data_IF_643521117816
#
_entry.id   IF_643521117816
#
_cell.length_a   1.000
_cell.length_b   1.000
_cell.length_c   1.000
_cell.angle_alpha   90.00
_cell.angle_beta   90.00
_cell.angle_gamma   90.00
#
_symmetry.space_group_name_H-M   'P 1'
#
loop_
_entity.id
_entity.type
_entity.pdbx_description
1 polymer ?
#
# COMPACT_ATOMS: atom_id res chain seq x y z
N UNK A 1 -0.68 19.48 -19.74
CA UNK A 1 -1.86 19.94 -18.74
C UNK A 1 -1.03 20.46 -17.27
N UNK A 2 -1.22 21.63 -16.97
CA UNK A 2 -0.72 21.99 -16.21
C UNK A 2 -1.44 21.82 -14.50
N UNK A 3 -0.43 21.42 -13.64
CA UNK A 3 -1.01 20.95 -12.25
C UNK A 3 -1.52 22.30 -11.68
N UNK A 4 -2.37 22.68 -11.06
CA UNK A 4 -2.89 23.64 -10.15
C UNK A 4 -2.11 24.05 -9.50
N UNK A 5 -1.75 25.11 -9.23
CA UNK A 5 -0.62 25.61 -8.19
C UNK A 5 -1.25 25.33 -6.40
N UNK A 6 -0.27 24.57 -5.96
CA UNK A 6 -0.72 24.04 -4.55
C UNK A 6 -1.02 25.18 -3.58
N UNK A 7 -2.34 25.14 -2.98
CA UNK A 7 -3.06 26.52 -2.58
C UNK A 7 -2.33 26.18 -0.74
N UNK A 8 -1.43 24.98 -0.80
CA UNK A 8 -1.15 24.43 0.77
C UNK A 8 -0.37 24.92 1.58
N UNK A 9 0.53 25.71 2.24
CA UNK A 9 1.39 25.96 3.00
C UNK A 9 2.55 24.77 2.85
N UNK A 10 4.05 25.75 2.96
CA UNK A 10 4.99 24.28 2.60
C UNK A 10 5.32 23.73 4.28
N UNK A 11 4.72 24.40 5.10
CA UNK A 11 5.06 24.22 6.73
C UNK A 11 3.58 24.21 6.71
N UNK A 12 2.53 23.24 6.99
CA UNK A 12 1.44 23.62 7.16
C UNK A 12 1.28 22.87 9.02
N UNK A 13 0.40 23.44 9.85
CA UNK A 13 0.03 22.58 10.82
C UNK A 13 -1.03 21.63 10.73
N UNK A 14 -1.25 21.02 11.99
CA UNK A 14 -1.76 19.65 11.34
C UNK A 14 -3.10 19.42 11.19
N UNK A 15 -3.94 20.14 10.87
CA UNK A 15 -5.54 20.13 10.48
C UNK A 15 -4.87 20.76 9.13
N UNK A 16 -4.00 21.19 8.43
CA UNK A 16 -3.85 22.04 7.00
C UNK A 16 -3.41 20.21 6.57
N UNK A 17 -2.14 19.64 7.14
CA UNK A 17 -1.48 18.31 6.69
C UNK A 17 -2.90 17.31 6.25
N UNK A 18 -3.38 17.30 7.59
CA UNK A 18 -4.42 16.36 7.31
C UNK A 18 -5.37 16.31 6.33
N UNK A 19 -5.78 17.63 6.36
CA UNK A 19 -6.95 17.70 5.21
C UNK A 19 -6.82 17.65 3.86
N UNK A 20 -5.24 18.14 3.48
CA UNK A 20 -4.52 18.37 2.24
C UNK A 20 -4.52 16.75 1.86
N UNK A 21 -4.14 15.64 2.60
CA UNK A 21 -3.50 14.27 2.30
C UNK A 21 -4.62 13.81 2.36
N UNK A 22 -5.75 13.76 3.17
CA UNK A 22 -6.84 13.41 2.95
C UNK A 22 -8.04 13.78 2.07
N UNK A 23 -8.31 15.61 1.39
CA UNK A 23 -8.76 15.49 0.39
C UNK A 23 -7.95 14.55 -1.28
N UNK A 24 -6.55 14.37 -1.15
CA UNK A 24 -5.78 14.22 -1.98
C UNK A 24 -6.02 12.55 -2.35
N UNK A 25 -5.94 12.34 -1.28
CA UNK A 25 -6.23 10.60 -1.10
C UNK A 25 -7.72 9.89 -1.45
N UNK A 26 -9.08 10.93 -1.24
CA UNK A 26 -9.93 10.58 -1.73
C UNK A 26 -10.04 10.93 -2.91
N UNK A 27 -9.69 11.90 -3.66
CA UNK A 27 -9.92 12.09 -5.48
C UNK A 27 -9.18 11.03 -5.97
N UNK A 28 -8.16 10.11 -5.69
CA UNK A 28 -7.35 9.35 -5.88
C UNK A 28 -8.98 8.14 -5.58
N UNK A 29 -8.99 7.84 -4.90
CA UNK A 29 -10.08 6.95 -4.53
C UNK A 29 -11.18 6.81 -5.35
N UNK A 30 -11.43 7.99 -5.01
CA UNK A 30 -13.03 8.05 -6.35
C UNK A 30 -12.47 8.50 -7.30
N UNK A 31 -11.43 8.87 -8.18
CA UNK A 31 -10.82 8.94 -9.72
C UNK A 31 -11.02 6.98 -10.11
N UNK A 32 -10.77 6.24 -9.51
CA UNK A 32 -10.25 4.90 -9.36
C UNK A 32 -11.66 4.33 -9.60
N UNK A 33 -12.58 4.95 -8.82
CA UNK A 33 -13.72 3.86 -8.57
C UNK A 33 -14.73 4.14 -9.61
N UNK A 34 -14.85 5.41 -9.73
CA UNK A 34 -15.73 5.87 -11.40
C UNK A 34 -15.29 5.19 -12.64
N UNK A 35 -13.66 4.75 -12.57
CA UNK A 35 -13.19 3.74 -13.67
C UNK A 35 -13.30 2.15 -13.63
N UNK A 36 -13.76 1.81 -12.38
CA UNK A 36 -13.90 0.66 -12.51
C UNK A 36 -15.40 0.76 -11.97
N UNK A 37 -16.44 1.44 -11.49
CA UNK A 37 -18.24 1.09 -11.55
C UNK A 37 -18.35 1.55 -13.24
N UNK A 38 -17.70 2.03 -13.88
CA UNK A 38 -18.10 2.17 -15.32
C UNK A 38 -17.96 1.11 -16.12
N UNK A 39 -17.94 -0.08 -15.21
CA UNK A 39 -17.40 -1.61 -15.97
C UNK A 39 -16.15 -1.68 -17.11
N UNK A 40 -15.30 -0.86 -16.04
CA UNK A 40 -13.48 -1.21 -17.48
C UNK A 40 -13.25 -1.75 -16.42
N UNK A 41 -13.29 -2.96 -15.90
CA UNK A 41 -12.28 -4.22 -15.31
C UNK A 41 -11.29 -4.31 -15.35
N UNK A 42 -10.51 -3.41 -16.67
CA UNK A 42 -8.92 -3.74 -16.36
C UNK A 42 -7.99 -4.05 -15.48
N UNK A 43 -7.59 -4.97 -15.01
CA UNK A 43 -6.48 -5.33 -13.77
C UNK A 43 -5.66 -4.51 -13.21
N UNK A 44 -5.57 -3.17 -14.44
CA UNK A 44 -4.76 -1.88 -13.93
C UNK A 44 -5.36 -1.07 -13.23
N UNK A 45 -6.78 -0.95 -13.73
CA UNK A 45 -7.76 0.11 -12.60
C UNK A 45 -7.95 -0.54 -11.40
N UNK A 46 -8.34 -1.56 -11.53
CA UNK A 46 -8.44 -2.23 -9.98
C UNK A 46 -7.07 -2.11 -9.01
N UNK A 47 -6.20 -2.64 -9.70
CA UNK A 47 -4.70 -2.27 -9.31
C UNK A 47 -4.73 -0.72 -9.25
N UNK A 48 -4.85 0.31 -9.28
CA UNK A 48 -5.03 1.43 -9.12
C UNK A 48 -5.71 2.00 -7.32
N UNK A 49 -6.89 1.20 -8.11
CA UNK A 49 -7.91 1.75 -6.71
C UNK A 49 -7.49 1.50 -5.55
N UNK A 50 -6.93 -0.04 -5.38
CA UNK A 50 -6.28 -0.83 -4.22
C UNK A 50 -4.94 -0.31 -3.74
N UNK A 51 -4.29 0.50 -4.97
CA UNK A 51 -3.13 1.36 -4.11
C UNK A 51 -3.56 2.35 -3.74
N UNK A 52 -4.66 3.12 -4.14
CA UNK A 52 -5.50 4.44 -3.72
C UNK A 52 -6.26 4.20 -2.30
N UNK A 53 -6.88 2.96 -2.11
CA UNK A 53 -6.72 2.40 -0.44
C UNK A 53 -6.18 2.54 0.27
N UNK A 54 -5.13 1.62 -0.41
CA UNK A 54 -3.87 1.40 0.81
C UNK A 54 -3.20 2.55 1.29
N UNK A 55 -3.03 3.64 0.18
CA UNK A 55 -2.89 4.70 0.81
C UNK A 55 -3.34 5.65 1.31
N UNK A 56 -5.16 5.77 1.56
CA UNK A 56 -5.87 6.41 2.20
C UNK A 56 -5.87 5.48 3.65
N UNK A 57 -5.91 4.16 3.96
CA UNK A 57 -5.75 3.22 5.34
C UNK A 57 -4.93 3.86 6.01
N UNK A 58 -3.47 3.69 5.46
CA UNK A 58 -2.12 4.13 5.49
C UNK A 58 -2.07 5.82 6.30
N UNK A 59 -2.50 6.52 5.66
CA UNK A 59 -2.99 7.62 6.29
C UNK A 59 -3.71 8.11 7.39
N UNK A 60 -5.24 6.95 7.62
CA UNK A 60 -6.03 7.25 8.67
C UNK A 60 -5.07 6.43 9.89
N UNK A 61 -4.24 5.21 9.81
CA UNK A 61 -4.09 5.04 10.88
C UNK A 61 -2.28 5.72 11.41
N UNK A 62 -1.68 5.72 10.89
CA UNK A 62 -0.68 6.73 10.95
C UNK A 62 -0.61 8.17 11.17
N UNK A 63 -1.87 8.92 11.20
CA UNK A 63 -2.23 10.25 11.40
C UNK A 63 -3.03 10.48 12.53
N UNK A 64 -3.86 9.27 12.70
CA UNK A 64 -5.09 9.56 13.69
C UNK A 64 -4.29 10.37 15.21
N UNK A 65 -3.47 10.30 15.46
CA UNK A 65 -3.28 11.72 16.47
C UNK A 65 -2.86 12.97 16.03
N UNK A 66 -3.30 13.02 14.77
CA UNK A 66 -3.32 14.61 14.37
C UNK A 66 -4.48 14.54 14.10
N UNK A 67 -5.72 13.89 14.10
CA UNK A 67 -6.51 14.16 14.27
C UNK A 67 -7.81 12.91 14.87
N UNK A 68 -8.32 13.25 15.77
CA UNK A 68 -9.08 12.25 16.59
C UNK A 68 -10.52 12.41 16.25
N UNK A 69 -11.10 13.22 15.46
CA UNK A 69 -11.90 12.21 14.08
C UNK A 69 -11.69 11.61 13.47
N UNK A 70 -10.95 10.46 12.99
CA UNK A 70 -10.11 9.90 12.42
C UNK A 70 -10.96 8.59 13.21
N UNK A 71 -11.52 7.74 13.00
CA UNK A 71 -12.56 6.63 13.40
C UNK A 71 -11.98 5.72 13.09
N UNK A 72 -11.78 4.86 14.53
CA UNK A 72 -10.89 3.30 14.04
C UNK A 72 -12.03 2.18 13.10
N UNK A 73 -13.48 2.61 12.89
CA UNK A 73 -14.17 1.97 12.72
C UNK A 73 -14.32 2.09 10.75
N UNK A 74 -13.61 3.09 10.46
CA UNK A 74 -13.81 3.44 9.29
C UNK A 74 -12.50 2.08 8.54
N UNK A 75 -11.76 1.73 9.29
CA UNK A 75 -10.61 0.83 8.84
C UNK A 75 -11.67 -0.68 8.78
N UNK A 76 -12.52 -1.09 8.96
CA UNK A 76 -13.31 -2.38 8.70
C UNK A 76 -13.97 -2.01 6.97
N UNK A 77 -14.33 -1.47 6.78
CA UNK A 77 -15.56 -1.39 5.72
C UNK A 77 -14.16 -0.95 4.44
N UNK A 78 -13.31 -0.07 4.50
CA UNK A 78 -11.96 0.15 3.76
C UNK A 78 -11.48 -1.19 3.56
N UNK A 79 -11.29 -2.02 4.27
CA UNK A 79 -10.37 -3.33 4.36
C UNK A 79 -10.90 -4.31 3.87
N UNK A 80 -12.63 -4.62 3.80
CA UNK A 80 -13.31 -5.15 3.10
C UNK A 80 -13.47 -5.26 1.80
N UNK A 81 -13.56 -3.83 1.29
CA UNK A 81 -13.34 -3.48 0.04
C UNK A 81 -12.07 -3.63 -1.07
N UNK A 82 -11.29 -3.34 0.22
CA UNK A 82 -9.35 -4.06 -0.53
C UNK A 82 -9.71 -5.10 -0.66
N UNK A 83 -9.94 -6.14 -0.16
CA UNK A 83 -9.74 -7.43 0.25
C UNK A 83 -10.91 -8.12 -0.67
N UNK A 84 -11.92 -7.40 -1.07
CA UNK A 84 -12.90 -8.20 -2.26
C UNK A 84 -12.03 -7.76 -3.60
N UNK A 85 -11.93 -6.22 -4.19
CA UNK A 85 -10.86 -6.21 -4.50
C UNK A 85 -9.47 -7.19 -5.27
N UNK A 86 -9.26 -7.59 -3.68
CA UNK A 86 -8.05 -8.53 -4.15
C UNK A 86 -7.83 -9.53 -4.94
N UNK A 87 -9.02 -10.24 -4.69
CA UNK A 87 -9.48 -12.12 -5.19
C UNK A 87 -9.01 -11.82 -6.89
N UNK A 88 -9.57 -10.63 -7.24
CA UNK A 88 -9.68 -10.39 -8.56
C UNK A 88 -8.56 -10.17 -9.58
N UNK A 89 -7.53 -9.45 -9.13
CA UNK A 89 -6.46 -8.92 -9.48
C UNK A 89 -4.99 -9.87 -9.12
N UNK A 90 -5.30 -10.47 -8.25
CA UNK A 90 -3.90 -11.02 -7.85
C UNK A 90 -3.55 -12.71 -8.52
N UNK A 91 -4.72 -12.65 -9.47
CA UNK A 91 -4.58 -13.64 -10.36
C UNK A 91 -4.07 -13.04 -11.80
N UNK A 92 -3.69 -11.66 -12.48
CA UNK A 92 -3.19 -11.34 -13.66
C UNK A 92 -2.19 -10.85 -13.13
N UNK A 93 -1.56 -9.96 -12.33
CA UNK A 93 -0.93 -9.08 -11.69
C UNK A 93 0.19 -10.19 -11.08
N UNK A 94 -0.04 -11.68 -10.97
CA UNK A 94 0.73 -12.71 -10.69
C UNK A 94 1.24 -13.42 -11.52
N UNK A 95 0.07 -13.11 -12.05
CA UNK A 95 0.87 -14.11 -13.25
C UNK A 95 1.65 -13.72 -14.46
N UNK A 96 1.93 -11.83 -14.70
CA UNK A 96 2.58 -11.67 -15.06
C UNK A 96 3.98 -11.47 -14.62
N UNK A 97 4.19 -12.11 -13.04
CA UNK A 97 5.55 -12.05 -12.84
C UNK A 97 6.07 -13.22 -12.77
N UNK A 98 4.93 -14.57 -12.46
CA UNK A 98 5.11 -15.64 -12.36
C UNK A 98 5.48 -16.63 -13.37
N UNK A 99 4.26 -16.54 -14.11
CA UNK A 99 4.76 -17.31 -15.43
C UNK A 99 5.83 -16.96 -16.40
N UNK A 100 6.69 -15.78 -16.33
CA UNK A 100 7.83 -16.30 -16.97
C UNK A 100 9.04 -16.92 -16.13
N UNK A 101 8.93 -16.75 -14.87
CA UNK A 101 9.68 -17.89 -13.95
C UNK A 101 9.12 -18.99 -14.36
N UNK A 102 8.26 -19.81 -14.88
CA UNK A 102 7.97 -21.17 -14.65
C UNK A 102 7.89 -21.90 -16.27
N UNK A 103 8.09 -20.47 -17.34
CA UNK A 103 8.32 -21.43 -18.83
C UNK A 103 9.67 -21.07 -18.70
N UNK A 104 10.19 -19.95 -18.06
CA UNK A 104 12.47 -20.47 -18.16
C UNK A 104 12.22 -21.96 -17.18
N UNK A 105 11.43 -22.52 -16.89
CA UNK A 105 11.81 -23.98 -15.99
C UNK A 105 11.16 -25.27 -15.99
N UNK A 106 10.31 -24.77 -17.65
CA UNK A 106 9.57 -25.83 -18.68
C UNK A 106 8.84 -26.56 -17.81
N UNK A 107 8.09 -25.43 -16.80
CA UNK A 107 6.73 -26.02 -16.24
C UNK A 107 5.92 -26.78 -17.07
N UNK A 108 5.20 -27.73 -16.65
CA UNK A 108 3.78 -28.81 -17.13
C UNK A 108 3.07 -27.67 -17.12
N UNK A 109 2.72 -26.65 -16.11
CA UNK A 109 1.84 -25.76 -15.85
C UNK A 109 2.28 -24.27 -15.46
N UNK A 110 1.79 -23.67 -15.80
CA UNK A 110 2.42 -22.25 -16.12
C UNK A 110 1.02 -21.34 -15.70
N UNK A 111 0.03 -21.69 -15.82
CA UNK A 111 -0.80 -20.72 -15.55
C UNK A 111 -2.02 -21.73 -14.37
N UNK A 112 -2.96 -20.62 -13.66
CA UNK A 112 -3.71 -21.28 -12.80
C UNK A 112 -5.12 -21.06 -13.03
N UNK A 113 -5.83 -21.28 -12.57
CA UNK A 113 -7.62 -21.07 -12.74
C UNK A 113 -7.98 -19.83 -12.49
N UNK A 114 -8.04 -18.64 -13.52
CA UNK A 114 -8.83 -17.24 -13.10
C UNK A 114 -10.00 -17.17 -13.02
N UNK A 115 -10.66 -16.74 -12.19
CA UNK A 115 -12.26 -16.38 -12.05
C UNK A 115 -12.80 -15.55 -13.56
N UNK A 116 -13.57 -15.98 -14.09
CA UNK A 116 -14.16 -15.23 -15.10
C UNK A 116 -13.97 -13.94 -15.17
N UNK A 117 -13.64 -13.31 -16.26
CA UNK A 117 -13.62 -11.60 -16.32
C UNK A 117 -14.45 -11.15 -16.05
N UNK A 118 -15.82 -11.32 -16.91
CA UNK A 118 -17.32 -10.50 -16.51
C UNK A 118 -17.75 -10.87 -15.04
N UNK A 119 -17.55 -11.93 -13.98
CA UNK A 119 -17.98 -12.00 -13.28
C UNK A 119 -16.99 -11.42 -12.28
N UNK A 120 -15.26 -11.36 -12.34
CA UNK A 120 -14.47 -10.34 -11.80
C UNK A 120 -15.25 -8.92 -11.48
N UNK A 121 -15.41 -8.81 -12.69
CA UNK A 121 -15.78 -6.97 -13.04
C UNK A 121 -16.90 -6.45 -12.00
N UNK A 122 -17.88 -7.62 -12.38
CA UNK A 122 -19.20 -7.77 -11.65
C UNK A 122 -19.17 -7.51 -9.88
N UNK A 123 -18.17 -8.19 -9.75
CA UNK A 123 -17.87 -8.53 -7.88
C UNK A 123 -16.88 -6.75 -7.74
N UNK A 124 -15.89 -6.15 -8.38
CA UNK A 124 -15.27 -5.05 -8.36
C UNK A 124 -16.19 -4.30 -8.60
N UNK A 125 -17.33 -4.01 -9.30
CA UNK A 125 -18.12 -2.96 -9.07
C UNK A 125 -19.14 -3.19 -7.64
N UNK A 126 -19.53 -4.16 -7.30
CA UNK A 126 -20.20 -4.91 -6.12
C UNK A 126 -19.44 -4.34 -4.80
N UNK A 127 -18.30 -4.47 -5.10
CA UNK A 127 -17.42 -4.19 -3.69
C UNK A 127 -17.40 -2.49 -4.00
N UNK A 128 -17.36 -1.43 -4.94
CA UNK A 128 -17.09 -0.10 -4.49
C UNK A 128 -18.86 0.44 -4.46
N UNK A 129 -19.57 -0.46 -4.97
CA UNK A 129 -21.28 -0.10 -4.37
C UNK A 129 -21.45 0.12 -2.80
N UNK A 130 -20.54 -1.39 -2.32
CA UNK A 130 -21.09 -1.05 -0.70
C UNK A 130 -21.63 -0.14 0.28
N UNK A 131 -22.83 -0.29 0.51
CA UNK A 131 -23.03 1.30 1.15
C UNK A 131 -22.54 1.25 2.09
N UNK A 132 -21.86 0.76 3.03
CA UNK A 132 -21.51 0.97 4.66
C UNK A 132 -19.55 1.54 4.14
N UNK A 133 -19.02 0.76 2.33
CA UNK A 133 -18.13 1.65 2.07
C UNK A 133 -17.95 3.05 1.67
N UNK A 134 -19.21 3.16 1.16
CA UNK A 134 -19.46 4.59 0.65
C UNK A 134 -19.83 5.52 1.74
N UNK A 135 -20.25 5.22 2.84
CA UNK A 135 -20.85 6.07 3.82
C UNK A 135 -19.28 6.62 4.22
N UNK A 136 -18.50 5.13 4.72
CA UNK A 136 -17.30 5.70 5.23
C UNK A 136 -16.53 6.64 4.34
N UNK A 137 -16.52 6.84 3.17
CA UNK A 137 -15.70 7.76 2.31
C UNK A 137 -16.16 8.87 2.73
N UNK A 138 -17.78 9.21 2.39
CA UNK A 138 -18.57 9.99 2.92
C UNK A 138 -17.99 10.99 3.89
N UNK A 139 -18.03 10.14 5.43
CA UNK A 139 -17.69 10.54 6.30
C UNK A 139 -15.76 11.34 6.71
N UNK A 140 -15.24 10.40 5.98
CA UNK A 140 -14.20 10.66 5.66
C UNK A 140 -13.65 11.98 4.93
N UNK A 141 -14.69 12.75 4.11
CA UNK A 141 -15.05 13.48 3.33
C UNK A 141 -15.46 14.52 4.18
N UNK A 142 -16.36 14.44 4.65
CA UNK A 142 -17.02 15.33 5.71
C UNK A 142 -15.68 16.02 6.92
N UNK A 143 -14.51 15.15 7.47
CA UNK A 143 -13.84 15.53 7.95
C UNK A 143 -12.67 16.12 7.07
N UNK A 144 -12.17 15.80 6.04
CA UNK A 144 -11.45 16.51 4.89
C UNK A 144 -12.22 18.13 4.88
N UNK A 145 -13.31 18.28 4.81
CA UNK A 145 -14.16 19.64 4.45
C UNK A 145 -14.15 20.33 5.55
N UNK A 146 -13.99 19.60 6.67
CA UNK A 146 -14.26 20.86 7.72
C UNK A 146 -13.92 22.13 7.90
N UNK A 147 -14.62 23.31 8.57
CA UNK A 147 -13.91 24.51 7.57
C UNK A 147 -12.78 24.75 8.53
N UNK A 148 -11.59 25.61 8.05
CA UNK A 148 -10.59 25.83 8.94
C UNK A 148 -11.12 27.02 10.06
N UNK A 149 -11.10 26.77 10.83
CA UNK A 149 -11.08 27.34 12.69
C UNK A 149 -10.53 27.07 13.15
N UNK A 150 -10.32 28.16 14.38
CA UNK A 150 -9.35 28.05 15.41
C UNK A 150 -9.44 27.20 16.60
N UNK A 151 -10.73 26.25 16.45
CA UNK A 151 -10.98 25.38 16.92
C UNK A 151 -11.76 23.84 16.04
N UNK A 152 -11.14 23.00 15.35
CA UNK A 152 -11.83 22.40 14.87
C UNK A 152 -12.08 20.73 15.52
N UNK A 153 -13.73 20.61 15.13
CA UNK A 153 -13.88 19.57 16.12
C UNK A 153 -13.26 18.03 14.96
N UNK A 154 -12.71 17.16 15.83
CA UNK A 154 -11.68 16.11 15.58
C UNK A 154 -10.71 16.60 14.43
N UNK A 155 -9.82 17.32 14.99
CA UNK A 155 -8.37 17.91 14.65
C UNK A 155 -7.67 18.41 15.84
N UNK A 156 -6.45 17.94 15.81
CA UNK A 156 -5.30 18.53 17.25
C UNK A 156 -4.56 19.92 16.45
N UNK A 157 -4.82 20.84 17.38
CA UNK A 157 -4.45 22.09 17.35
C UNK A 157 -2.54 22.06 17.66
N UNK A 158 -1.96 21.72 16.24
CA UNK A 158 -0.93 21.30 16.51
C UNK A 158 0.12 22.41 15.47
N UNK A 159 1.14 23.03 15.80
CA UNK A 159 1.66 24.19 15.39
C UNK A 159 2.28 23.04 14.33
N UNK A 160 2.92 23.90 13.22
CA UNK A 160 3.75 23.31 11.88
C UNK A 160 5.48 22.42 12.65
N UNK A 161 5.54 22.87 13.53
CA UNK A 161 6.69 22.02 14.22
C UNK A 161 6.71 21.29 15.07
N UNK A 162 4.99 21.09 16.07
CA UNK A 162 4.64 20.23 16.72
C UNK A 162 4.29 19.00 15.30
N UNK A 163 3.20 19.32 14.29
CA UNK A 163 3.30 18.06 12.83
C UNK A 163 4.29 17.97 12.67
N UNK A 164 5.61 18.14 12.65
CA UNK A 164 6.48 17.80 11.76
C UNK A 164 7.65 16.72 13.08
N UNK A 165 7.43 17.15 14.34
CA UNK A 165 7.87 15.99 15.18
C UNK A 165 7.21 14.71 15.54
N UNK A 166 5.54 15.17 15.14
CA UNK A 166 4.53 13.52 15.16
C UNK A 166 5.08 13.13 14.08
N UNK A 167 5.44 13.24 12.50
CA UNK A 167 4.97 13.01 11.48
C UNK A 167 6.85 12.30 11.58
N UNK A 168 8.18 12.90 12.32
CA UNK A 168 9.63 12.35 12.05
C UNK A 168 9.19 11.15 13.06
N UNK A 169 8.28 11.40 14.05
CA UNK A 169 7.95 10.08 15.39
C UNK A 169 8.16 8.62 14.46
N UNK A 170 6.46 9.26 13.82
CA UNK A 170 6.09 7.98 12.71
C UNK A 170 7.15 7.33 12.18
N UNK A 171 8.04 8.06 11.14
CA UNK A 171 8.46 7.94 10.25
C UNK A 171 9.48 6.98 11.07
N UNK A 172 9.90 7.46 11.82
CA UNK A 172 11.18 6.81 12.81
C UNK A 172 11.08 5.54 13.24
N UNK A 173 9.55 5.47 13.70
CA UNK A 173 8.99 4.33 14.22
C UNK A 173 8.64 2.60 13.39
N UNK A 174 8.08 3.71 12.07
CA UNK A 174 7.75 2.43 10.68
C UNK A 174 9.48 2.42 10.23
N UNK A 175 10.24 2.92 10.17
CA UNK A 175 11.90 2.29 9.61
C UNK A 175 12.63 1.52 10.62
N UNK A 176 12.72 1.73 12.00
CA UNK A 176 13.27 0.80 13.10
C UNK A 176 12.46 -0.17 13.08
N UNK A 177 11.66 -0.40 12.74
CA UNK A 177 10.58 -1.50 12.78
C UNK A 177 11.14 -2.38 11.22
N UNK A 178 10.72 -1.75 10.25
CA UNK A 178 11.36 -2.69 9.07
C UNK A 178 12.66 -3.02 9.52
N UNK A 179 13.74 -2.27 10.09
CA UNK A 179 15.36 -2.59 9.57
C UNK A 179 15.45 -3.95 11.15
N UNK A 180 14.57 -3.65 11.66
CA UNK A 180 14.75 -4.56 13.07
C UNK A 180 14.44 -5.83 13.06
N UNK A 181 13.22 -6.20 12.05
CA UNK A 181 12.84 -7.33 11.52
C UNK A 181 13.41 -7.75 10.09
N UNK A 182 13.84 -6.66 9.73
CA UNK A 182 14.47 -6.98 8.08
C UNK A 182 15.82 -7.79 8.29
N UNK A 183 16.32 -7.26 9.36
CA UNK A 183 17.58 -8.39 9.86
C UNK A 183 17.76 -9.67 9.65
N UNK A 184 16.27 -10.30 10.07
CA UNK A 184 16.07 -11.45 10.20
C UNK A 184 15.32 -11.88 9.23
N UNK A 185 15.53 -11.07 7.58
CA UNK A 185 14.23 -11.50 6.77
C UNK A 185 13.53 -12.87 6.77
N UNK A 186 15.04 -13.52 6.10
CA UNK A 186 15.16 -15.11 5.55
C UNK A 186 15.23 -15.95 6.55
N UNK A 187 15.04 -15.72 7.87
CA UNK A 187 14.61 -16.96 9.03
C UNK A 187 12.99 -16.14 9.52
N UNK A 188 12.60 -15.02 9.00
CA UNK A 188 11.22 -14.97 9.66
C UNK A 188 10.31 -16.05 8.80
N UNK A 189 9.35 -16.57 9.28
CA UNK A 189 8.03 -16.98 9.42
C UNK A 189 7.71 -16.23 8.22
N UNK A 190 6.48 -17.03 6.65
CA UNK A 190 6.09 -16.21 5.70
C UNK A 190 5.13 -15.33 6.85
N UNK A 191 4.29 -15.50 7.39
CA UNK A 191 3.56 -14.80 8.20
C UNK A 191 4.09 -13.11 8.60
N UNK A 192 4.92 -13.39 9.36
CA UNK A 192 6.28 -12.12 9.62
C UNK A 192 6.90 -11.46 8.33
N UNK A 193 7.65 -12.27 7.23
CA UNK A 193 7.99 -11.48 6.26
C UNK A 193 6.43 -10.76 5.65
N UNK A 194 5.51 -11.33 5.25
CA UNK A 194 4.36 -10.31 5.39
C UNK A 194 4.26 -9.26 5.68
N UNK A 195 4.33 -9.38 6.96
CA UNK A 195 4.28 -7.83 7.96
C UNK A 195 5.24 -6.72 7.49
N UNK A 196 6.49 -7.37 7.98
CA UNK A 196 7.95 -6.75 6.85
C UNK A 196 7.35 -5.52 5.96
N UNK A 197 6.88 -6.27 4.64
CA UNK A 197 6.53 -6.01 3.31
C UNK A 197 5.54 -4.94 3.61
N UNK A 198 4.22 -5.23 4.48
CA UNK A 198 3.46 -4.11 4.56
C UNK A 198 3.88 -2.82 5.81
N UNK A 199 4.70 -2.95 6.16
CA UNK A 199 5.31 -2.09 6.95
C UNK A 199 6.02 -1.08 6.43
N UNK A 200 6.89 -1.53 5.41
CA UNK A 200 7.68 -1.19 4.58
C UNK A 200 6.58 -0.49 3.31
N UNK A 201 5.88 -1.12 3.15
CA UNK A 201 4.78 -0.21 2.27
C UNK A 201 4.55 1.02 2.80
N UNK A 202 3.90 0.89 4.58
CA UNK A 202 3.15 1.93 4.72
C UNK A 202 4.45 3.13 5.68
N UNK A 203 5.47 2.82 5.48
CA UNK A 203 6.70 3.89 5.62
C UNK A 203 6.97 4.63 3.98
N UNK A 204 6.73 4.11 3.30
CA UNK A 204 6.48 4.84 1.61
C UNK A 204 5.63 5.68 1.44
N UNK A 205 4.31 5.29 1.99
CA UNK A 205 3.07 6.10 1.83
C UNK A 205 3.34 6.87 2.69
N UNK A 206 3.51 6.93 3.91
CA UNK A 206 3.63 7.78 5.18
C UNK A 206 4.40 9.10 4.60
N UNK A 207 6.06 8.69 3.64
CA UNK A 207 7.00 9.51 3.64
C UNK A 207 6.44 10.26 2.34
N UNK A 208 5.63 9.68 1.60
CA UNK A 208 5.19 10.15 0.36
C UNK A 208 4.08 11.32 1.01
N UNK A 209 3.40 11.05 1.83
CA UNK A 209 2.24 12.11 2.41
C UNK A 209 3.13 13.47 2.76
N UNK A 210 4.65 13.16 3.74
CA UNK A 210 5.15 14.08 4.38
C UNK A 210 6.04 15.15 3.30
N UNK A 211 6.15 14.63 2.22
CA UNK A 211 7.25 14.80 1.26
C UNK A 211 6.30 15.82 0.48
N UNK A 212 5.00 15.41 0.12
CA UNK A 212 3.94 16.09 -0.83
C UNK A 212 3.14 16.96 -0.06
N UNK A 213 2.63 17.03 1.13
CA UNK A 213 2.04 17.70 1.88
C UNK A 213 2.62 18.56 2.95
N UNK A 214 3.71 18.29 2.92
CA UNK A 214 4.40 19.14 4.18
C UNK A 214 6.18 19.67 3.51
N UNK A 215 6.09 19.81 2.20
CA UNK A 215 7.57 19.39 1.65
C UNK A 215 8.97 20.76 2.18
N UNK A 216 7.78 21.91 2.93
CA UNK A 216 9.23 22.86 3.51
C UNK A 216 9.24 22.47 5.33
N UNK A 217 9.09 21.39 5.63
CA UNK A 217 9.71 20.50 6.95
C UNK A 217 10.97 19.40 6.69
N UNK A 218 11.50 19.25 5.20
CA UNK A 218 12.47 18.77 5.02
C UNK A 218 13.06 18.92 4.25
N UNK A 219 14.41 18.68 3.90
CA UNK A 219 15.01 19.40 2.42
C UNK A 219 15.08 18.38 2.09
N UNK A 220 14.68 18.78 0.52
CA UNK A 220 13.88 17.72 -0.76
C UNK A 220 14.28 16.54 -0.90
N UNK A 221 16.00 16.74 -1.41
CA UNK A 221 16.92 16.44 -1.79
C UNK A 221 17.17 14.91 -0.88
N UNK A 222 17.23 14.83 0.23
CA UNK A 222 16.87 13.89 0.89
C UNK A 222 15.82 13.10 1.15
N UNK A 223 14.64 13.58 1.08
CA UNK A 223 13.72 13.05 0.99
C UNK A 223 13.65 11.89 -0.60
N UNK A 224 14.01 12.85 -1.50
CA UNK A 224 14.13 11.85 -2.72
C UNK A 224 15.04 10.70 -2.48
N UNK A 225 16.40 10.89 -2.06
CA UNK A 225 17.27 9.82 -1.98
C UNK A 225 16.55 9.03 -1.08
N UNK A 226 15.43 9.18 -0.11
CA UNK A 226 15.10 8.34 0.33
C UNK A 226 14.29 7.50 0.12
N UNK A 227 13.38 8.19 -0.30
CA UNK A 227 12.37 6.99 -1.56
C UNK A 227 12.83 6.42 -2.79
N UNK A 228 14.13 6.73 -3.24
CA UNK A 228 14.93 6.02 -4.21
C UNK A 228 15.22 5.07 -3.89
N UNK A 229 15.81 4.72 -2.52
CA UNK A 229 16.41 3.97 -1.45
C UNK A 229 15.61 2.96 -1.00
N UNK A 230 14.53 2.93 -1.40
CA UNK A 230 12.87 2.00 -1.02
C UNK A 230 12.78 1.06 -2.36
N UNK A 231 12.86 1.95 -3.43
CA UNK A 231 12.51 1.08 -4.69
C UNK A 231 13.18 -0.43 -4.46
N UNK A 232 14.26 -0.65 -4.63
CA UNK A 232 14.88 -1.99 -4.11
C UNK A 232 14.27 -2.83 -3.55
N UNK A 233 14.01 -2.61 -2.26
CA UNK A 233 13.55 -3.76 -1.13
C UNK A 233 12.44 -3.36 -1.35
N UNK A 234 11.12 -2.65 -1.75
CA UNK A 234 9.97 -3.24 -2.37
C UNK A 234 9.66 -3.86 -3.21
N UNK A 235 10.38 -3.77 -4.19
CA UNK A 235 10.59 -5.06 -5.40
C UNK A 235 10.46 -6.42 -4.68
N UNK A 236 12.22 -6.30 -4.30
CA UNK A 236 12.64 -7.60 -3.76
C UNK A 236 11.68 -8.61 -2.57
N UNK A 237 10.96 -7.54 -2.01
CA UNK A 237 9.85 -8.06 -1.11
C UNK A 237 8.89 -8.13 -1.43
N UNK A 238 8.53 -7.27 -2.69
CA UNK A 238 7.37 -7.72 -3.72
C UNK A 238 7.31 -8.96 -4.01
N UNK A 239 8.51 -9.11 -5.50
CA UNK A 239 8.37 -10.56 -5.72
C UNK A 239 8.50 -11.90 -4.72
N UNK A 240 9.26 -11.90 -3.68
CA UNK A 240 8.98 -12.84 -2.78
C UNK A 240 7.73 -13.05 -2.05
N UNK A 241 6.49 -12.29 -2.00
CA UNK A 241 5.63 -12.17 -1.68
C UNK A 241 4.73 -12.90 -2.77
N UNK A 242 4.97 -12.67 -4.02
CA UNK A 242 3.97 -12.68 -5.10
C UNK A 242 4.63 -14.43 -5.67
N UNK A 243 5.59 -14.77 -5.52
CA UNK A 243 6.16 -16.30 -5.51
C UNK A 243 5.60 -17.12 -4.35
N UNK A 244 5.42 -16.34 -3.05
CA UNK A 244 4.88 -16.98 -1.95
C UNK A 244 3.25 -17.53 -2.10
N UNK A 245 3.08 -16.42 -3.04
CA UNK A 245 1.39 -16.33 -2.83
C UNK A 245 0.83 -17.48 -3.92
N UNK A 246 1.74 -17.22 -5.41
CA UNK A 246 1.82 -18.39 -5.80
C UNK A 246 2.15 -19.84 -5.75
N UNK A 247 2.90 -19.92 -4.80
CA UNK A 247 3.28 -21.13 -4.73
C UNK A 247 2.29 -22.27 -3.82
N UNK A 248 1.26 -21.05 -2.81
CA UNK A 248 -0.19 -21.59 -2.20
C UNK A 248 -0.96 -21.64 -3.31
N UNK A 249 -1.45 -21.01 -4.03
CA UNK A 249 -2.63 -21.14 -5.44
C UNK A 249 -1.95 -22.99 -5.93
N UNK A 250 -0.76 -22.38 -6.96
CA UNK A 250 -0.78 -24.21 -7.21
C UNK A 250 -0.75 -25.18 -6.43
N UNK A 251 -0.31 -24.89 -5.09
CA UNK A 251 -0.67 -26.01 -3.98
C UNK A 251 -1.81 -26.51 -3.90
N UNK A 252 -2.98 -25.85 -3.94
CA UNK A 252 -4.24 -25.51 -4.07
C UNK A 252 -5.01 -26.47 -5.37
N UNK A 253 -4.33 -25.88 -6.32
CA UNK A 253 -4.65 -26.28 -7.23
C UNK A 253 -4.30 -27.50 -8.05
N UNK A 254 -3.04 -28.29 -7.36
CA UNK A 254 -2.19 -29.44 -7.16
C UNK A 254 -3.39 -30.87 -6.86
N UNK A 255 -3.94 -30.50 -6.29
CA UNK A 255 -5.44 -31.53 -6.14
C UNK A 255 -6.72 -31.77 -6.90
N UNK A 256 -6.48 -30.64 -8.22
CA UNK A 256 -7.66 -30.98 -9.27
C UNK A 256 -6.61 -31.27 -10.21
N UNK A 257 -5.07 -30.74 -10.68
CA UNK A 257 -4.38 -30.64 -11.65
C UNK A 257 -3.37 -31.01 -10.71
N UNK A 258 -2.46 -32.64 -10.69
CA UNK A 258 -0.71 -32.97 -10.12
C UNK A 258 -0.04 -32.33 -11.20
N UNK A 259 -0.25 -31.79 -12.34
CA UNK A 259 0.71 -30.75 -12.71
C UNK A 259 1.24 -29.47 -11.94
N UNK A 260 0.27 -29.22 -11.65
CA UNK A 260 0.73 -27.73 -10.35
C UNK A 260 1.41 -27.97 -9.37
N UNK A 261 2.12 -29.59 -9.03
CA UNK A 261 2.92 -29.62 -7.68
C UNK A 261 4.50 -29.39 -8.67
N UNK A 262 4.73 -29.21 -9.68
CA UNK A 262 6.08 -28.45 -10.06
C UNK A 262 6.10 -27.55 -10.23
N UNK A 263 4.96 -26.58 -10.18
CA UNK A 263 5.68 -24.82 -9.88
C UNK A 263 5.09 -24.67 -8.52
N UNK A 264 4.18 -25.39 -8.06
CA UNK A 264 3.92 -25.37 -6.54
C UNK A 264 5.59 -25.02 -6.28
N UNK A 265 6.75 -26.69 -6.15
CA UNK A 265 7.84 -26.75 -5.98
C UNK A 265 8.89 -26.26 -5.79
N UNK A 266 8.79 -25.71 -7.36
CA UNK A 266 9.85 -24.68 -7.87
C UNK A 266 9.69 -23.47 -7.17
N UNK A 267 8.74 -22.66 -7.48
CA UNK A 267 8.43 -21.44 -6.47
C UNK A 267 8.62 -21.48 -4.91
N UNK A 268 8.46 -23.01 -4.04
CA UNK A 268 8.97 -23.11 -2.97
C UNK A 268 10.51 -22.96 -2.68
N UNK A 269 11.05 -23.71 -3.79
CA UNK A 269 12.54 -24.05 -3.63
C UNK A 269 13.16 -22.89 -3.71
N UNK A 270 12.97 -21.74 -4.73
CA UNK A 270 13.28 -20.33 -4.51
C UNK A 270 12.86 -19.32 -3.58
N UNK A 271 11.84 -19.92 -2.89
CA UNK A 271 11.63 -18.72 -2.00
C UNK A 271 12.89 -18.16 -1.07
N UNK A 272 13.86 -19.19 -0.29
CA UNK A 272 14.89 -19.18 0.39
C UNK A 272 15.83 -18.36 -0.39
N UNK A 273 16.12 -18.33 -1.61
CA UNK A 273 16.80 -17.64 -2.05
C UNK A 273 16.71 -16.00 -2.28
N UNK A 274 15.31 -15.71 -2.62
CA UNK A 274 14.39 -14.66 -2.89
C UNK A 274 14.27 -13.83 -1.29
N UNK A 275 14.32 -14.57 -0.21
CA UNK A 275 14.26 -14.41 1.17
C UNK A 275 15.81 -13.30 1.55
N UNK A 276 16.98 -14.33 0.72
CA UNK A 276 17.70 -13.38 1.16
C UNK A 276 18.15 -12.45 0.01
N UNK A 277 17.70 -12.54 -0.70
CA UNK A 277 17.85 -10.61 -2.09
C UNK A 277 17.25 -9.86 -1.07
N UNK A 278 15.66 -10.37 -0.65
CA UNK A 278 15.39 -9.50 -0.02
C UNK A 278 15.45 -8.63 1.78
N UNK A 279 16.42 -9.60 2.29
CA UNK A 279 17.42 -9.02 3.33
C UNK A 279 18.53 -8.29 2.89
N UNK A 280 18.74 -8.68 1.68
CA UNK A 280 19.80 -7.67 1.26
C UNK A 280 20.19 -6.43 0.67
N UNK A 281 18.53 -6.18 -0.03
CA UNK A 281 17.80 -4.58 -0.57
C UNK A 281 17.54 -4.13 1.33
N UNK A 282 17.13 -4.86 2.40
CA UNK A 282 16.84 -4.52 3.33
C UNK A 282 18.11 -3.95 4.24
N UNK A 283 18.61 -4.06 3.86
CA UNK A 283 20.50 -4.20 4.60
C UNK A 283 21.12 -2.65 4.03
N UNK A 284 20.56 -2.58 2.60
CA UNK A 284 20.96 -1.49 1.63
C UNK A 284 20.28 -0.50 2.26
N UNK A 285 19.35 -0.39 2.50
CA UNK A 285 18.25 0.71 2.90
C UNK A 285 18.59 1.32 3.86
N UNK A 286 18.86 0.30 5.20
CA UNK A 286 19.66 0.78 6.39
C UNK A 286 20.89 1.76 6.08
N UNK A 287 21.45 1.57 5.29
CA UNK A 287 22.45 2.46 4.83
C UNK A 287 22.07 4.16 4.76
N UNK A 288 20.96 4.09 4.26
CA UNK A 288 20.30 5.81 4.23
C UNK A 288 19.69 5.84 5.09
N UNK A 289 19.84 6.95 5.76
CA UNK A 289 19.45 8.21 6.83
C UNK A 289 17.77 8.73 6.27
N UNK A 290 17.09 8.23 7.19
CA UNK A 290 15.73 9.26 7.29
C UNK A 290 15.65 10.29 6.99
N UNK A 291 15.02 10.52 6.13
CA UNK A 291 14.76 12.31 5.82
C UNK A 291 14.45 13.38 7.26
N UNK A 292 13.71 12.50 7.62
CA UNK A 292 13.32 12.86 9.54
C UNK A 292 13.67 12.94 10.39
N UNK A 293 15.74 12.39 10.37
CA UNK A 293 16.73 12.65 11.21
C UNK A 293 16.76 14.06 11.34
#
# INVERSE_FOLDING_TARGET
>A
MTTPARQFPDRPDAAGFVRAALAAALAQVQSHMDAVDAGSGEAERIHQLRVALRRLRTLLRECAGLAPGMRAEWDAPLALAFARLGTLRDAGTLADVVRPLLQDADAPLCDWAVPDAGQADADAAAAVREPQFLQTLAEIHALAQAPAGKRQPGLVSLSAAGTRKYLARRLARLHRQVLRDGRRFDRLPLAQQHRVRKRLKRLRYLADFAREFAPGMWPGKKGRRFAEALVPAQDALGLHNDMAVAAALFRDQAGTDPRAWFAAGYLQARLATSARSSRRALRALARVPGFWA
#
